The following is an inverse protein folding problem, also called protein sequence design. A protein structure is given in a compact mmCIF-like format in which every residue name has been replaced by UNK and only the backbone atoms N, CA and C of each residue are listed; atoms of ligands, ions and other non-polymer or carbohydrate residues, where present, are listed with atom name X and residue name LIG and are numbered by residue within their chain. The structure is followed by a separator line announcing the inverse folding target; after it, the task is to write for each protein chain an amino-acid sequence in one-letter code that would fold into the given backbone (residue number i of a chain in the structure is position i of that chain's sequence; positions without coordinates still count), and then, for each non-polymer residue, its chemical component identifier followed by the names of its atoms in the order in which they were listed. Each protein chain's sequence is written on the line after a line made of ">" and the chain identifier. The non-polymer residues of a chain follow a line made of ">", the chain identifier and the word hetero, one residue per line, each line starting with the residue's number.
data_IF_831253971225
#
_entry.id   IF_831253971225
#
_cell.length_a   1.000
_cell.length_b   1.000
_cell.length_c   1.000
_cell.angle_alpha   90.00
_cell.angle_beta   90.00
_cell.angle_gamma   90.00
#
_symmetry.space_group_name_H-M   'P 1'
#
loop_
_entity.id
_entity.type
_entity.pdbx_description
1 polymer ?
#
# COMPACT_ATOMS: atom_id res chain seq x y z
N UNK A 1 -18.25 4.00 -5.06
CA UNK A 1 -18.24 5.07 -4.20
C UNK A 1 -18.19 4.80 -3.24
N UNK A 2 -19.29 3.73 -2.32
CA UNK A 2 -19.38 3.79 -1.28
C UNK A 2 -18.70 2.30 -0.61
N UNK A 3 -18.56 1.37 -1.72
CA UNK A 3 -17.53 0.12 -1.78
C UNK A 3 -16.02 0.12 -1.08
N UNK A 4 -15.37 0.96 -1.29
CA UNK A 4 -14.02 1.88 -0.92
C UNK A 4 -13.72 2.07 0.72
N UNK A 5 -14.44 2.75 1.11
CA UNK A 5 -14.51 3.67 2.03
C UNK A 5 -15.24 1.85 3.23
N UNK A 6 -15.54 1.10 3.23
CA UNK A 6 -16.05 0.34 3.98
C UNK A 6 -14.98 -0.81 3.96
N UNK A 7 -14.00 -1.77 3.03
CA UNK A 7 -13.30 -2.08 2.87
C UNK A 7 -11.84 -1.31 3.96
N UNK A 8 -11.54 -0.58 3.73
CA UNK A 8 -10.43 0.42 4.00
C UNK A 8 -10.59 0.51 5.89
N UNK A 9 -12.42 1.00 6.41
CA UNK A 9 -12.68 1.01 7.62
C UNK A 9 -12.61 -0.57 8.34
N UNK A 10 -12.61 -1.45 7.17
CA UNK A 10 -12.79 -2.91 7.98
C UNK A 10 -11.15 -3.45 8.26
N UNK A 11 -10.27 -2.74 7.73
CA UNK A 11 -9.28 -2.92 7.91
C UNK A 11 -8.58 -2.27 9.03
N UNK A 12 -8.60 -1.36 9.31
CA UNK A 12 -8.63 -0.43 10.39
C UNK A 12 -9.00 -0.72 11.37
N UNK A 13 -10.46 -1.62 11.70
CA UNK A 13 -10.92 -2.08 12.89
C UNK A 13 -10.72 -3.47 13.09
N UNK A 14 -9.73 -4.11 12.35
CA UNK A 14 -9.35 -5.58 12.47
C UNK A 14 -7.83 -5.75 12.93
N UNK A 15 -6.72 -4.43 13.17
CA UNK A 15 -5.82 -4.21 13.88
C UNK A 15 -6.11 -3.65 15.42
N UNK A 16 -7.57 -2.52 15.67
CA UNK A 16 -7.82 -2.03 16.45
C UNK A 16 -8.25 -3.30 17.82
N UNK A 17 -8.05 -4.82 17.19
CA UNK A 17 -8.71 -5.93 17.96
C UNK A 17 -7.66 -6.27 18.59
N UNK A 18 -5.92 -6.11 18.14
CA UNK A 18 -5.11 -6.49 19.27
C UNK A 18 -4.54 -5.86 20.44
N UNK A 19 -4.73 -4.59 20.13
CA UNK A 19 -3.95 -3.88 21.20
C UNK A 19 -4.79 -3.53 22.26
N UNK A 20 -6.04 -4.06 22.75
CA UNK A 20 -6.58 -3.80 24.03
C UNK A 20 -6.54 -5.28 24.96
N UNK A 21 -5.27 -5.88 25.47
CA UNK A 21 -4.70 -6.15 26.61
C UNK A 21 -4.02 -5.80 27.26
N UNK A 22 -3.82 -5.16 28.66
CA UNK A 22 -3.60 -4.96 30.06
C UNK A 22 -3.12 -2.97 30.13
N UNK A 23 -3.80 -2.79 30.96
CA UNK A 23 -2.96 -2.76 32.26
C UNK A 23 -3.95 -2.18 33.56
N UNK A 24 -3.99 -3.07 34.89
CA UNK A 24 -4.58 -2.25 36.13
C UNK A 24 -3.99 -2.63 36.72
N UNK A 25 -3.01 -1.62 37.92
CA UNK A 25 -2.29 -1.37 38.74
C UNK A 25 -2.09 -0.04 39.56
N UNK A 26 -2.27 0.04 40.54
CA UNK A 26 -2.67 1.51 41.16
C UNK A 26 -1.34 1.54 42.33
N UNK A 27 -1.03 2.69 41.96
CA UNK A 27 0.30 3.05 43.43
C UNK A 27 0.34 4.73 43.97
N UNK A 28 -0.95 5.30 44.67
CA UNK A 28 -0.76 6.49 45.25
C UNK A 28 0.56 6.87 45.44
N UNK A 29 1.10 8.13 45.25
CA UNK A 29 2.25 8.31 46.31
C UNK A 29 1.66 10.08 45.80
N UNK A 30 2.26 11.26 46.88
CA UNK A 30 1.83 13.02 46.86
C UNK A 30 2.22 13.81 45.96
N UNK A 31 1.92 14.51 45.67
CA UNK A 31 2.23 15.70 44.54
C UNK A 31 3.85 16.31 45.00
N UNK A 32 4.63 15.81 44.26
CA UNK A 32 5.70 16.97 43.89
C UNK A 32 5.09 17.87 43.06
N UNK A 33 5.05 19.00 43.05
CA UNK A 33 4.72 20.11 42.28
C UNK A 33 6.24 20.51 41.26
N UNK A 34 6.35 19.63 40.01
CA UNK A 34 7.31 19.30 39.36
C UNK A 34 6.71 20.21 38.33
N UNK A 35 7.19 21.10 37.87
CA UNK A 35 6.91 22.40 36.92
C UNK A 35 7.98 21.70 35.80
N UNK A 36 7.13 20.72 35.24
CA UNK A 36 7.05 20.45 33.69
C UNK A 36 7.54 21.38 32.93
N UNK A 37 8.22 21.99 32.29
CA UNK A 37 8.41 22.55 31.08
C UNK A 37 7.76 21.96 29.77
N UNK A 38 6.41 22.47 29.87
CA UNK A 38 5.86 22.09 28.62
C UNK A 38 6.50 22.23 27.03
N UNK A 39 6.74 20.96 27.27
CA UNK A 39 7.96 20.83 25.56
C UNK A 39 7.17 20.75 24.72
N UNK A 40 6.93 20.93 23.66
CA UNK A 40 5.49 21.06 22.82
C UNK A 40 5.74 20.16 21.60
N UNK A 41 4.69 19.86 22.32
CA UNK A 41 4.14 18.35 21.75
C UNK A 41 4.62 17.63 20.15
N UNK A 42 4.76 16.68 19.88
CA UNK A 42 5.15 16.56 18.39
C UNK A 42 4.16 16.28 17.73
N UNK A 43 3.10 16.96 16.96
CA UNK A 43 2.32 16.84 15.47
C UNK A 43 2.70 17.05 13.84
N UNK A 44 1.92 16.41 13.14
CA UNK A 44 2.01 16.39 12.33
C UNK A 44 3.67 15.25 11.23
N UNK A 45 4.08 15.30 10.48
CA UNK A 45 5.38 14.96 9.99
C UNK A 45 6.32 15.00 10.67
N UNK A 46 7.64 14.03 10.82
CA UNK A 46 8.78 14.81 10.98
C UNK A 46 9.42 13.50 10.99
N UNK A 47 10.72 13.83 10.07
CA UNK A 47 11.82 13.14 10.30
C UNK A 47 12.85 12.74 10.83
N UNK A 48 13.05 11.55 11.07
CA UNK A 48 14.00 11.26 12.49
C UNK A 48 14.94 9.88 11.73
N UNK A 49 15.90 9.81 11.65
CA UNK A 49 17.21 8.55 11.25
C UNK A 49 16.40 7.88 9.57
N UNK A 50 16.34 9.41 9.03
CA UNK A 50 15.90 8.61 7.62
C UNK A 50 15.10 8.38 7.60
N UNK A 51 13.83 8.23 8.44
CA UNK A 51 12.61 7.65 8.10
C UNK A 51 11.18 8.61 8.56
N UNK A 52 10.32 8.73 7.48
CA UNK A 52 9.18 9.90 8.01
C UNK A 52 8.21 9.04 8.67
N UNK A 53 8.09 9.84 9.87
CA UNK A 53 7.00 9.68 11.02
C UNK A 53 6.03 10.28 10.97
N UNK A 54 4.53 10.11 11.59
CA UNK A 54 3.59 11.07 11.63
C UNK A 54 3.03 10.91 13.30
N UNK A 55 2.95 12.10 13.59
CA UNK A 55 2.80 12.26 15.47
C UNK A 55 1.16 12.45 15.41
N UNK A 56 0.36 12.52 16.67
CA UNK A 56 -0.42 12.66 17.33
C UNK A 56 -0.30 12.98 18.44
N UNK A 57 -0.40 13.99 19.40
CA UNK A 57 0.12 14.29 20.77
C UNK A 57 0.87 13.55 21.26
N UNK A 58 2.25 13.75 20.62
CA UNK A 58 3.47 12.88 21.04
C UNK A 58 3.72 11.59 20.83
N UNK A 59 2.44 10.79 20.02
CA UNK A 59 2.21 9.33 19.74
C UNK A 59 2.82 9.15 17.89
N UNK A 60 3.50 8.08 17.61
CA UNK A 60 4.03 8.20 16.14
C UNK A 60 2.20 6.93 16.16
N UNK A 61 2.25 7.10 14.46
CA UNK A 61 1.17 6.54 14.06
C UNK A 61 1.62 4.97 13.46
N UNK A 62 0.59 4.44 13.88
CA UNK A 62 1.52 2.69 13.21
C UNK A 62 0.03 2.46 12.90
N UNK A 63 0.52 1.39 11.89
CA UNK A 63 -0.36 0.51 10.95
C UNK A 63 -1.02 1.52 9.92
N UNK A 64 -2.48 1.35 9.37
CA UNK A 64 -2.82 1.86 8.62
C UNK A 64 -3.40 3.66 9.23
N UNK A 65 -2.81 4.36 8.32
CA UNK A 65 -3.61 5.82 8.89
C UNK A 65 -3.61 6.92 7.64
N UNK A 66 -5.02 7.76 7.53
CA UNK A 66 -5.59 8.16 6.28
C UNK A 66 -4.78 9.51 7.18
N UNK A 67 -4.37 10.74 6.29
CA UNK A 67 -4.08 11.61 6.38
C UNK A 67 -4.11 12.53 5.42
N UNK A 68 -5.20 13.45 5.26
CA UNK A 68 -5.29 14.17 4.20
C UNK A 68 -6.08 13.67 3.37
N UNK A 69 -6.94 12.71 3.23
CA UNK A 69 -7.25 11.89 2.21
C UNK A 69 -6.54 10.90 1.48
N UNK A 70 -5.10 10.86 1.95
CA UNK A 70 -3.95 9.66 1.24
C UNK A 70 -4.09 8.55 2.27
N UNK A 71 -3.78 7.45 1.54
CA UNK A 71 -3.52 6.59 2.86
C UNK A 71 -2.15 6.16 2.81
N UNK A 72 -1.21 5.85 4.15
CA UNK A 72 -0.56 5.65 4.34
C UNK A 72 -0.19 4.39 5.42
N UNK A 73 0.77 3.39 5.54
CA UNK A 73 1.15 2.66 6.31
C UNK A 73 2.91 2.62 7.23
N UNK A 74 2.20 2.75 8.32
CA UNK A 74 3.58 2.62 9.21
C UNK A 74 4.03 1.44 10.16
N UNK A 75 5.20 0.85 10.06
CA UNK A 75 5.69 -0.21 10.93
C UNK A 75 5.41 -0.03 12.54
N UNK A 76 5.60 -1.05 12.78
CA UNK A 76 5.48 -1.06 14.65
C UNK A 76 6.75 -0.33 14.87
N UNK A 77 7.79 0.36 14.31
CA UNK A 77 8.65 1.33 14.85
C UNK A 77 8.42 2.93 14.67
N UNK A 78 6.59 3.28 13.88
CA UNK A 78 6.56 4.19 13.57
C UNK A 78 7.19 4.53 12.22
N UNK A 79 7.82 3.62 11.68
CA UNK A 79 8.33 4.17 10.65
C UNK A 79 7.67 4.59 9.13
N UNK A 80 7.02 5.05 7.88
CA UNK A 80 6.41 5.14 7.11
C UNK A 80 6.96 3.41 5.76
N UNK A 81 6.04 3.69 5.34
CA UNK A 81 6.54 2.75 4.46
C UNK A 81 6.09 3.47 3.48
N UNK A 82 7.15 3.18 2.00
CA UNK A 82 7.54 3.64 0.80
C UNK A 82 8.24 2.86 -0.41
N UNK A 83 8.06 3.33 -1.74
CA UNK A 83 8.97 2.96 -2.44
C UNK A 83 8.55 0.94 -2.64
N UNK A 84 7.40 0.60 -1.97
CA UNK A 84 7.61 -0.96 -1.95
C UNK A 84 6.05 -1.61 -1.57
N UNK A 85 5.97 -2.61 -1.53
CA UNK A 85 4.66 -3.54 -1.73
C UNK A 85 5.12 -4.47 -0.13
N UNK A 86 3.52 -4.07 0.56
CA UNK A 86 3.34 -4.82 1.65
C UNK A 86 1.83 -5.09 1.79
N UNK A 87 1.73 -6.16 2.02
CA UNK A 87 0.62 -7.52 2.42
C UNK A 87 -0.73 -6.80 1.30
N UNK A 88 -0.02 -7.23 -0.10
CA UNK A 88 -0.77 -6.76 -1.46
C UNK A 88 -1.55 -5.31 -1.45
N UNK A 89 0.01 -4.52 -0.96
CA UNK A 89 -0.29 -2.85 -1.22
C UNK A 89 0.73 -2.16 -1.36
N UNK A 90 0.49 -1.33 -2.58
CA UNK A 90 1.75 -0.65 -3.12
C UNK A 90 1.53 0.69 -2.43
N UNK A 91 3.24 1.16 -1.89
CA UNK A 91 3.30 2.51 -1.58
C UNK A 91 4.51 3.56 -2.53
N UNK A 92 4.08 4.46 -3.14
CA UNK A 92 4.59 5.08 -4.04
C UNK A 92 6.05 5.89 -3.35
N UNK A 93 6.80 6.32 -3.59
CA UNK A 93 7.87 6.98 -3.11
C UNK A 93 7.53 8.67 -2.17
N UNK A 94 6.47 8.51 -1.72
CA UNK A 94 5.85 9.50 -0.79
C UNK A 94 5.48 8.65 0.29
N UNK A 95 5.31 7.41 -0.46
CA UNK A 95 4.42 6.41 1.11
C UNK A 95 3.15 6.51 0.64
N UNK A 96 2.60 6.81 -0.38
CA UNK A 96 0.89 7.57 -0.60
C UNK A 96 0.54 5.66 -1.48
N UNK A 97 -0.28 5.42 -0.32
CA UNK A 97 -0.54 4.15 -0.92
C UNK A 97 -1.69 4.22 -2.15
N UNK A 98 -1.13 3.56 -3.41
CA UNK A 98 -1.45 3.55 -4.83
C UNK A 98 -3.10 2.99 -4.57
N UNK A 99 -4.12 3.87 -5.67
CA UNK A 99 -4.99 3.35 -6.10
C UNK A 99 -5.78 3.34 -7.04
N UNK A 100 -6.31 2.59 -8.05
CA UNK A 100 -6.86 2.57 -9.14
C UNK A 100 -5.79 3.07 -10.49
N UNK A 101 -4.69 2.83 -10.12
CA UNK A 101 -3.53 3.21 -10.99
C UNK A 101 -2.42 2.40 -11.35
N UNK A 102 -1.36 2.38 -11.82
CA UNK A 102 -0.39 1.54 -12.24
C UNK A 102 0.83 2.02 -11.51
N UNK A 103 1.60 1.16 -11.01
CA UNK A 103 2.66 1.69 -10.56
C UNK A 103 4.21 1.01 -10.94
N UNK A 104 5.36 1.34 -10.85
CA UNK A 104 6.38 0.35 -11.27
C UNK A 104 7.42 0.12 -9.64
N UNK A 105 7.50 -0.99 -9.22
CA UNK A 105 8.50 -1.17 -8.48
C UNK A 105 9.82 -2.24 -9.08
N UNK A 106 10.96 -1.95 -8.66
CA UNK A 106 12.09 -3.00 -9.37
C UNK A 106 11.86 -3.81 -10.50
N UNK A 107 11.57 -2.67 -11.65
CA UNK A 107 11.14 -3.01 -12.68
C UNK A 107 10.04 -3.77 -13.14
N UNK A 108 9.13 -4.19 -12.32
CA UNK A 108 8.04 -4.80 -12.27
C UNK A 108 6.69 -3.93 -12.40
N UNK A 109 6.23 -4.27 -13.01
CA UNK A 109 4.83 -3.47 -13.22
C UNK A 109 3.81 -4.00 -12.70
N UNK A 110 2.75 -3.44 -11.65
CA UNK A 110 1.53 -3.57 -10.93
C UNK A 110 0.36 -3.14 -11.00
N UNK A 111 -0.76 -3.24 -11.08
CA UNK A 111 -1.81 -2.80 -10.81
C UNK A 111 -2.83 -2.94 -9.63
N UNK A 112 -2.72 -1.71 -8.87
CA UNK A 112 -3.62 -1.37 -7.64
C UNK A 112 -5.55 -0.87 -8.34
N UNK A 113 -6.14 -1.74 -8.09
CA UNK A 113 -8.17 -1.50 -7.73
C UNK A 113 -8.17 -0.33 -7.32
N UNK A 114 -9.72 -0.17 -7.31
CA UNK A 114 -10.08 1.22 -6.21
C UNK A 114 -9.77 1.07 -4.99
N UNK A 115 -9.81 0.02 -4.25
CA UNK A 115 -9.10 0.16 -2.94
C UNK A 115 -8.25 0.05 -2.62
N UNK A 116 -7.28 0.15 -3.60
CA UNK A 116 -5.73 0.02 -3.06
C UNK A 116 -5.21 -1.30 -3.41
N UNK A 117 -6.19 -2.33 -3.61
CA UNK A 117 -5.61 -3.59 -3.43
C UNK A 117 -4.76 -4.42 -5.07
N UNK A 118 -3.70 -4.71 -5.00
CA UNK A 118 -3.04 -5.24 -6.35
C UNK A 118 -3.97 -6.22 -6.48
N UNK A 119 -3.80 -6.66 -8.47
CA UNK A 119 -4.39 -7.24 -9.18
C UNK A 119 -3.67 -8.30 -9.32
N UNK A 120 -3.51 -9.91 -8.71
CA UNK A 120 -3.36 -10.96 -8.50
C UNK A 120 -3.58 -12.10 -8.68
N UNK A 121 -2.76 -13.10 -9.79
CA UNK A 121 -3.24 -14.45 -10.26
C UNK A 121 -4.71 -14.27 -11.34
N UNK A 122 -4.94 -12.77 -12.16
CA UNK A 122 -5.94 -12.68 -13.16
C UNK A 122 -5.81 -12.14 -13.79
N UNK A 123 -6.43 -12.38 -15.27
CA UNK A 123 -6.85 -11.80 -16.53
C UNK A 123 -7.68 -10.22 -15.46
N UNK A 124 -6.75 -8.63 -16.00
CA UNK A 124 -7.98 -7.38 -16.07
C UNK A 124 -7.85 -6.93 -16.96
N UNK A 125 -8.44 -6.50 -17.26
CA UNK A 125 -9.01 -4.97 -18.76
C UNK A 125 -8.94 -3.56 -17.90
N UNK A 126 -7.82 -3.45 -18.76
CA UNK A 126 -7.47 -1.71 -17.94
C UNK A 126 -7.50 -0.59 -19.17
N UNK A 127 -8.15 0.31 -19.69
CA UNK A 127 -8.48 0.89 -20.72
C UNK A 127 -8.45 0.29 -22.05
N UNK A 128 -9.58 -0.67 -22.13
CA UNK A 128 -9.93 -1.31 -23.13
C UNK A 128 -8.72 -2.49 -23.74
N UNK A 129 -7.58 -2.75 -23.18
CA UNK A 129 -6.45 -3.90 -23.41
C UNK A 129 -6.78 -4.65 -21.71
N UNK A 130 -6.35 -5.89 -22.39
CA UNK A 130 -6.04 -6.97 -21.00
C UNK A 130 -4.65 -7.25 -20.85
N UNK A 131 -4.57 -7.49 -20.00
CA UNK A 131 -3.10 -8.04 -19.37
C UNK A 131 -3.53 -9.33 -18.22
N UNK A 132 -2.60 -9.26 -18.00
CA UNK A 132 -2.24 -10.57 -16.94
C UNK A 132 -1.53 -10.22 -15.75
N UNK A 133 -2.07 -10.51 -14.58
CA UNK A 133 -0.89 -10.35 -13.19
C UNK A 133 -1.21 -11.70 -12.55
N UNK A 134 0.56 -12.07 -11.99
CA UNK A 134 1.17 -13.13 -11.69
C UNK A 134 0.52 -13.32 -10.21
N UNK A 135 0.75 -14.57 -9.54
CA UNK A 135 0.61 -15.10 -8.17
C UNK A 135 1.17 -13.08 -7.24
N UNK A 136 2.28 -13.05 -7.75
CA UNK A 136 2.89 -11.83 -6.69
C UNK A 136 2.60 -10.35 -7.35
N UNK A 137 1.61 -10.83 -8.12
CA UNK A 137 0.88 -8.89 -8.93
C UNK A 137 1.68 -8.79 -10.03
N UNK A 138 3.06 -9.25 -10.29
CA UNK A 138 3.50 -8.65 -11.61
C UNK A 138 2.79 -8.94 -12.51
N UNK A 139 2.69 -7.69 -13.25
CA UNK A 139 2.44 -7.89 -14.82
C UNK A 139 2.94 -8.39 -16.11
N UNK A 140 2.79 -9.50 -16.48
CA UNK A 140 3.36 -10.80 -17.88
C UNK A 140 3.55 -9.77 -18.47
N UNK A 141 4.76 -10.05 -19.59
CA UNK A 141 5.01 -9.53 -20.75
C UNK A 141 5.85 -10.22 -21.74
N UNK A 142 5.42 -10.21 -23.00
CA UNK A 142 6.32 -10.91 -23.80
C UNK A 142 6.30 -12.49 -23.32
N UNK A 143 5.44 -12.79 -23.17
CA UNK A 143 4.87 -14.63 -23.13
C UNK A 143 3.23 -14.56 -23.28
N UNK A 144 2.93 -16.00 -23.55
CA UNK A 144 1.96 -16.80 -23.32
C UNK A 144 0.96 -17.26 -21.95
N UNK A 145 -0.18 -16.98 -21.51
CA UNK A 145 -1.16 -17.22 -20.82
C UNK A 145 -2.53 -17.82 -21.10
N UNK A 146 -2.79 -19.04 -20.89
CA UNK A 146 -4.19 -19.72 -21.34
C UNK A 146 -4.18 -19.44 -22.84
N UNK A 147 -3.29 -19.59 -23.49
CA UNK A 147 -3.30 -19.52 -25.17
C UNK A 147 -3.48 -18.12 -25.53
N UNK A 148 -3.14 -16.97 -24.90
CA UNK A 148 -3.73 -15.48 -25.64
C UNK A 148 -1.75 -15.05 -25.04
N UNK A 149 -1.32 -14.48 -26.33
CA UNK A 149 -0.33 -14.20 -26.46
C UNK A 149 0.21 -12.31 -25.50
N UNK A 150 0.60 -12.34 -24.74
CA UNK A 150 1.30 -10.83 -24.23
C UNK A 150 2.37 -10.32 -24.99
N UNK A 151 1.98 -8.76 -25.17
CA UNK A 151 3.39 -8.34 -26.09
C UNK A 151 4.44 -7.61 -24.83
N UNK A 152 4.97 -7.30 -25.49
CA UNK A 152 6.45 -6.53 -24.52
C UNK A 152 6.14 -5.36 -24.15
N UNK A 153 4.66 -4.40 -24.04
CA UNK A 153 3.67 -4.04 -23.32
C UNK A 153 3.03 -4.71 -22.22
N UNK A 154 2.62 -5.81 -22.63
CA UNK A 154 1.89 -6.76 -21.54
C UNK A 154 0.38 -6.38 -21.84
N UNK A 155 0.46 -5.82 -22.77
CA UNK A 155 -1.15 -5.90 -23.24
C UNK A 155 -1.59 -7.41 -24.10
N UNK A 156 -2.57 -8.17 -23.84
CA UNK A 156 -3.01 -9.11 -24.87
C UNK A 156 -2.84 -8.43 -25.86
N UNK A 157 -2.34 -9.63 -27.36
CA UNK A 157 -2.14 -9.22 -28.63
C UNK A 157 -3.64 -9.52 -29.13
N UNK A 158 -4.04 -8.21 -29.76
CA UNK A 158 -5.34 -8.35 -30.88
C UNK A 158 -5.01 -9.54 -31.75
N UNK A 159 -6.22 -9.85 -31.92
CA UNK A 159 -5.89 -10.54 -33.80
C UNK A 159 -5.33 -10.10 -34.77
N UNK A 160 -4.47 -11.21 -35.42
CA UNK A 160 -3.72 -10.62 -36.57
C UNK A 160 -1.64 -11.75 -36.07
N UNK A 161 -0.77 -11.28 -37.06
CA UNK A 161 0.13 -11.63 -36.78
C UNK A 161 0.85 -10.58 -35.48
N UNK A 162 1.69 -11.25 -34.45
CA UNK A 162 2.09 -10.28 -33.46
C UNK A 162 3.57 -10.88 -32.96
N UNK A 163 4.67 -10.54 -33.11
CA UNK A 163 6.29 -11.34 -32.69
C UNK A 163 6.52 -11.00 -31.60
N UNK A 164 6.77 -12.09 -30.88
CA UNK A 164 7.18 -12.36 -29.58
C UNK A 164 9.16 -12.92 -30.05
N UNK A 165 9.79 -12.66 -29.43
CA UNK A 165 11.21 -13.21 -29.42
C UNK A 165 11.27 -13.61 -30.44
N UNK A 166 11.60 -12.55 -31.85
CA UNK A 166 11.65 -13.16 -33.30
C UNK A 166 10.97 -14.15 -33.56
N UNK A 167 9.56 -14.66 -33.15
CA UNK A 167 8.79 -15.54 -33.57
C UNK A 167 7.64 -14.98 -33.82
N UNK A 168 7.20 -14.96 -35.02
CA UNK A 168 5.76 -14.49 -35.36
C UNK A 168 4.67 -16.02 -35.11
N UNK A 169 3.64 -14.70 -34.20
CA UNK A 169 2.22 -15.70 -33.85
C UNK A 169 0.84 -15.13 -34.58
N UNK A 170 0.16 -15.95 -34.99
CA UNK A 170 -1.05 -15.44 -35.62
C UNK A 170 -2.32 -15.67 -34.43
#
# INVERSE_FOLDING_TARGET
>A
TQSTSAVKEAIAKEEKKESSVEENSKSEVLPKVNVQEDKPKKEGWYQENHHWRFYQDDKPALNWKQIQGKWYYFDQDGNRLHSTIYKGYAFDQDGVMIENSWTKLDNQWYYANSSGRLIQNTWKKINGSWYYFDQTGSMLSNTSVDGYLLTKSGAMAEKGWTKLDQIWYY
#
